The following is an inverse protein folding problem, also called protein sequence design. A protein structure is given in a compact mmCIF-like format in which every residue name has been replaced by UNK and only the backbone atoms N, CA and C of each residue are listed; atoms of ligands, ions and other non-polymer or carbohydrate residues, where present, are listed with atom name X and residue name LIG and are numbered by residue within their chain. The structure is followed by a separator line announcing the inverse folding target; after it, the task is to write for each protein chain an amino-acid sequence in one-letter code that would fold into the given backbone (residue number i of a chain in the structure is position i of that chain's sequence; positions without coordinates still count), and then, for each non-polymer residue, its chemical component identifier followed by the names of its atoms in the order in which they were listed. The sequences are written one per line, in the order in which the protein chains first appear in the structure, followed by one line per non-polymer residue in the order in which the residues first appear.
data_IF_003861021384
#
_entry.id   IF_003861021384
#
_cell.length_a   1.000
_cell.length_b   1.000
_cell.length_c   1.000
_cell.angle_alpha   90.00
_cell.angle_beta   90.00
_cell.angle_gamma   90.00
#
_symmetry.space_group_name_H-M   'P 1'
#
loop_
_entity.id
_entity.type
_entity.pdbx_description
1 polymer ?
#
# COMPACT_ATOMS: atom_id res chain seq x y z
N UNK A 1 -25.18 -10.43 15.65
CA UNK A 1 -26.58 -10.89 15.21
C UNK A 1 -26.41 -10.31 13.40
N UNK A 2 -26.93 -11.19 13.08
CA UNK A 2 -26.52 -11.07 11.39
C UNK A 2 -27.82 -10.53 11.29
N UNK A 3 -27.48 -9.56 10.18
CA UNK A 3 -28.81 -8.51 8.91
C UNK A 3 -28.34 -9.40 7.90
N UNK A 4 -29.15 -10.15 6.94
CA UNK A 4 -29.41 -10.09 5.60
C UNK A 4 -30.40 -9.26 5.10
N UNK A 5 -29.57 -8.33 4.50
CA UNK A 5 -30.05 -7.64 3.39
C UNK A 5 -30.13 -8.63 1.94
N UNK A 6 -31.60 -8.67 1.89
CA UNK A 6 -31.96 -9.34 0.45
C UNK A 6 -32.19 -8.27 -0.67
N UNK A 7 -31.58 -8.58 -1.81
CA UNK A 7 -31.91 -7.85 -3.03
C UNK A 7 -31.09 -6.67 -3.54
N UNK A 8 -29.67 -7.20 -3.39
CA UNK A 8 -29.08 -6.85 -4.63
C UNK A 8 -27.96 -7.42 -5.03
N UNK A 9 -28.17 -8.17 -6.20
CA UNK A 9 -27.07 -9.15 -6.76
C UNK A 9 -25.36 -8.29 -7.58
N UNK A 10 -25.26 -7.14 -6.73
CA UNK A 10 -24.24 -6.52 -6.94
C UNK A 10 -22.63 -7.23 -6.44
N UNK A 11 -21.84 -7.68 -6.22
CA UNK A 11 -20.97 -8.09 -5.34
C UNK A 11 -20.01 -6.58 -5.00
N UNK A 12 -20.39 -6.80 -3.72
CA UNK A 12 -20.20 -5.98 -2.55
C UNK A 12 -18.63 -5.77 -2.57
N UNK A 13 -17.82 -4.72 -2.92
CA UNK A 13 -17.00 -4.56 -3.54
C UNK A 13 -15.87 -4.32 -2.08
N UNK A 14 -15.29 -4.77 -1.50
CA UNK A 14 -14.52 -4.72 -0.55
C UNK A 14 -12.81 -4.05 -0.69
N UNK A 15 -12.40 -2.99 -0.24
CA UNK A 15 -11.44 -2.40 -0.13
C UNK A 15 -10.20 -2.49 0.63
N UNK A 16 -9.14 -3.05 0.83
CA UNK A 16 -8.27 -2.82 1.69
C UNK A 16 -7.26 -2.25 1.46
N UNK A 17 -6.51 -1.01 2.59
CA UNK A 17 -5.18 -0.11 2.28
C UNK A 17 -4.20 -0.43 3.21
N UNK A 18 -3.13 -0.43 2.73
CA UNK A 18 -1.89 -0.26 4.01
C UNK A 18 -1.13 1.17 3.89
N UNK A 19 -1.23 1.87 4.26
CA UNK A 19 -0.41 3.50 4.76
C UNK A 19 0.89 2.60 5.20
N UNK A 20 1.89 2.88 4.19
CA UNK A 20 4.15 3.41 4.40
C UNK A 20 4.16 4.55 4.61
N UNK A 21 4.68 4.50 5.78
CA UNK A 21 5.61 6.09 6.12
C UNK A 21 7.33 5.94 5.80
N UNK A 22 7.64 6.73 4.71
CA UNK A 22 8.96 6.48 4.62
C UNK A 22 9.65 7.36 4.98
N UNK A 23 9.30 8.16 6.10
CA UNK A 23 9.95 9.31 6.68
C UNK A 23 11.79 9.29 6.87
N UNK A 24 11.67 8.35 6.87
CA UNK A 24 13.16 7.74 8.00
C UNK A 24 14.32 7.64 6.83
N UNK A 25 13.85 7.63 5.32
CA UNK A 25 14.71 6.96 4.37
C UNK A 25 15.41 8.13 3.69
N UNK A 26 15.18 9.30 4.51
CA UNK A 26 16.33 10.66 3.76
C UNK A 26 16.68 11.99 4.67
N UNK A 27 17.76 11.93 5.04
CA UNK A 27 17.85 13.17 5.95
C UNK A 27 17.42 14.46 4.84
N UNK A 28 16.57 15.45 5.37
CA UNK A 28 16.16 16.39 5.02
C UNK A 28 16.95 17.82 4.97
N UNK A 29 17.95 17.98 3.84
CA UNK A 29 18.93 18.99 3.45
C UNK A 29 19.25 19.76 2.11
N UNK A 30 18.83 19.00 1.09
CA UNK A 30 18.95 19.66 0.00
C UNK A 30 17.40 19.62 -0.76
N UNK A 31 17.74 20.96 -1.88
CA UNK A 31 16.67 21.18 -2.41
C UNK A 31 16.07 20.10 -3.59
N UNK A 32 17.13 19.56 -4.26
CA UNK A 32 16.55 18.99 -4.84
C UNK A 32 16.34 17.15 -4.42
N UNK A 33 16.51 16.81 -3.35
CA UNK A 33 16.12 15.72 -2.71
C UNK A 33 14.68 15.25 -2.28
N UNK A 34 13.79 16.32 -2.48
CA UNK A 34 12.37 15.70 -2.75
C UNK A 34 12.42 15.03 -3.97
N UNK A 35 12.62 15.69 -4.95
CA UNK A 35 12.65 15.27 -6.28
C UNK A 35 13.22 13.76 -6.61
N UNK A 36 14.07 13.71 -6.35
CA UNK A 36 15.33 12.41 -6.41
C UNK A 36 14.53 11.57 -5.67
N UNK A 37 14.08 11.82 -4.84
CA UNK A 37 13.41 10.80 -3.76
C UNK A 37 12.25 10.12 -3.96
N UNK A 38 11.11 11.15 -4.93
CA UNK A 38 10.00 10.43 -6.13
C UNK A 38 10.02 10.19 -6.59
N UNK A 39 11.28 10.81 -7.71
CA UNK A 39 11.63 9.72 -8.68
C UNK A 39 12.21 8.25 -8.93
N UNK A 40 13.10 8.43 -7.43
CA UNK A 40 13.64 7.00 -7.18
C UNK A 40 12.63 5.86 -5.91
N UNK A 41 11.50 6.53 -5.65
CA UNK A 41 10.13 5.54 -4.75
C UNK A 41 9.33 5.13 -6.12
N UNK A 42 9.22 5.83 -7.39
CA UNK A 42 8.06 5.87 -8.62
C UNK A 42 8.32 4.56 -8.85
N UNK A 43 10.01 3.83 -8.89
CA UNK A 43 10.21 2.41 -9.13
C UNK A 43 9.89 1.32 -8.67
N UNK A 44 9.17 1.55 -7.30
CA UNK A 44 8.46 0.54 -6.14
C UNK A 44 6.96 -0.18 -7.26
N UNK A 45 6.25 0.54 -8.22
CA UNK A 45 4.98 0.79 -8.81
C UNK A 45 5.62 -0.73 -9.24
N UNK A 46 6.69 -1.17 -9.92
CA UNK A 46 6.83 -2.68 -10.50
C UNK A 46 7.06 -3.66 -9.81
N UNK A 47 7.47 -3.46 -8.60
CA UNK A 47 7.09 -4.65 -7.51
C UNK A 47 5.43 -4.70 -6.97
N UNK A 48 4.33 -4.01 -7.49
CA UNK A 48 3.51 -4.05 -6.59
C UNK A 48 2.49 -4.74 -7.86
N UNK A 49 2.33 -6.13 -8.07
CA UNK A 49 1.15 -6.83 -8.45
C UNK A 49 0.66 -7.91 -7.91
N UNK A 50 -0.66 -7.78 -7.49
CA UNK A 50 -1.86 -7.20 -8.28
C UNK A 50 -2.44 -6.20 -7.97
N UNK A 51 -1.57 -5.99 -6.54
CA UNK A 51 -2.45 -4.56 -5.89
C UNK A 51 -2.27 -3.55 -6.74
N UNK A 52 -2.79 -2.32 -6.23
CA UNK A 52 -2.62 -1.05 -6.32
C UNK A 52 -2.07 -0.29 -5.76
N UNK A 53 -1.16 1.14 -6.62
CA UNK A 53 -0.07 1.85 -5.38
C UNK A 53 -0.49 3.54 -5.66
N UNK A 54 -0.60 4.25 -4.93
CA UNK A 54 -0.03 5.61 -4.57
C UNK A 54 1.22 5.82 -3.61
N UNK A 55 1.63 6.98 -4.41
CA UNK A 55 3.01 7.73 -3.88
C UNK A 55 2.57 9.09 -3.90
N UNK A 56 2.93 9.47 -2.55
CA UNK A 56 3.45 11.19 -2.46
C UNK A 56 3.92 11.47 -1.25
N UNK A 57 5.51 12.07 -1.95
CA UNK A 57 6.37 12.40 -1.39
C UNK A 57 6.67 11.24 -0.43
N UNK A 58 6.78 10.99 1.20
CA UNK A 58 7.24 10.36 2.00
C UNK A 58 6.29 8.76 2.37
N UNK A 59 4.87 9.40 1.81
CA UNK A 59 3.83 8.14 2.20
C UNK A 59 3.32 7.42 0.87
N UNK A 60 3.42 6.40 1.36
CA UNK A 60 3.15 5.31 0.17
C UNK A 60 1.47 4.28 0.70
N UNK A 61 0.52 4.42 -0.47
CA UNK A 61 -0.91 3.56 0.02
C UNK A 61 -0.41 2.73 -0.89
N UNK A 62 -0.85 1.58 -0.63
CA UNK A 62 -1.36 0.81 -1.13
C UNK A 62 -2.50 0.04 -1.11
N UNK A 63 -3.21 -0.47 -2.06
CA UNK A 63 -5.14 -1.00 -1.71
C UNK A 63 -4.89 -2.21 -2.60
N UNK A 64 -5.85 -2.70 -2.65
CA UNK A 64 -6.48 -3.87 -3.09
C UNK A 64 -8.17 -3.71 -3.45
N UNK A 65 -8.96 -4.14 -4.51
CA UNK A 65 -10.52 -4.38 -4.22
C UNK A 65 -10.41 -6.00 -4.76
N UNK A 66 -11.53 -6.45 -4.27
CA UNK A 66 -12.38 -7.71 -4.55
C UNK A 66 -13.43 -7.90 -3.79
N UNK A 67 -14.21 -8.97 -4.05
CA UNK A 67 -15.56 -9.34 -3.44
C UNK A 67 -14.92 -10.44 -1.82
N UNK A 68 -13.74 -10.93 -1.91
CA UNK A 68 -13.15 -12.17 -0.88
C UNK A 68 -11.95 -11.13 -0.46
N UNK A 69 -12.28 -10.99 0.82
CA UNK A 69 -11.53 -10.36 2.14
C UNK A 69 -10.31 -11.62 2.01
N UNK A 70 -10.38 -12.31 1.76
CA UNK A 70 -9.32 -13.81 1.88
C UNK A 70 -8.08 -13.20 1.04
N UNK A 71 -9.21 -13.44 -0.41
CA UNK A 71 -8.39 -13.13 -1.57
C UNK A 71 -7.46 -11.49 -1.28
N UNK A 72 -8.39 -10.69 -1.37
CA UNK A 72 -7.60 -8.95 -0.58
C UNK A 72 -6.37 -9.36 0.35
N UNK A 73 -6.71 -9.81 1.59
CA UNK A 73 -4.93 -10.22 2.12
C UNK A 73 -4.53 -10.61 1.68
N UNK A 74 -4.38 -11.50 0.59
CA UNK A 74 -3.52 -12.42 0.44
C UNK A 74 -2.63 -11.75 -0.90
N UNK A 75 -3.42 -10.90 -1.75
CA UNK A 75 -2.65 -9.82 -2.34
C UNK A 75 -2.05 -9.01 -1.79
N UNK A 76 -2.43 -8.82 -0.83
CA UNK A 76 -2.12 -6.94 -0.11
C UNK A 76 -0.60 -7.46 0.20
N UNK A 77 -0.90 -8.65 1.32
CA UNK A 77 0.19 -9.36 2.05
C UNK A 77 1.52 -9.48 1.03
N UNK A 78 0.97 -10.51 -0.15
CA UNK A 78 2.06 -10.67 -1.25
C UNK A 78 2.68 -9.30 -1.93
N UNK A 79 1.93 -8.22 -1.91
CA UNK A 79 2.61 -7.17 -2.35
C UNK A 79 3.22 -6.33 -1.45
N UNK A 80 3.52 -6.60 -0.19
CA UNK A 80 3.97 -6.29 1.18
C UNK A 80 5.07 -6.67 1.17
N UNK A 81 5.09 -8.08 0.49
CA UNK A 81 6.69 -8.70 0.58
C UNK A 81 7.33 -8.53 -0.75
N UNK A 82 6.92 -8.55 -1.53
CA UNK A 82 7.94 -7.97 -2.85
C UNK A 82 7.99 -6.39 -2.33
N UNK A 83 7.69 -5.57 -1.57
CA UNK A 83 8.20 -4.29 -1.39
C UNK A 83 8.84 -4.05 -0.35
N UNK A 84 8.85 -5.30 0.86
CA UNK A 84 9.62 -5.71 1.26
C UNK A 84 10.79 -6.13 0.82
N UNK A 85 11.58 -6.75 -0.58
CA UNK A 85 12.24 -7.17 -0.85
C UNK A 85 12.84 -5.99 -1.55
N UNK A 86 12.24 -5.20 -2.03
CA UNK A 86 12.41 -3.94 -2.86
C UNK A 86 13.49 -3.01 -1.91
N UNK A 87 12.73 -2.51 -0.48
CA UNK A 87 13.10 -2.06 0.60
C UNK A 87 14.56 -2.38 0.84
N UNK A 88 14.39 -4.16 1.36
CA UNK A 88 15.95 -4.27 1.69
C UNK A 88 16.82 -4.32 0.67
N UNK A 89 17.01 -4.71 -0.72
CA UNK A 89 17.75 -4.38 -1.69
C UNK A 89 18.14 -3.02 -1.75
N UNK A 90 17.29 -2.01 -1.15
CA UNK A 90 17.50 -0.74 -1.40
C UNK A 90 17.89 0.33 -0.13
N UNK A 91 18.23 -0.44 1.49
CA UNK A 91 18.45 -0.22 2.61
C UNK A 91 17.69 0.61 2.75
N UNK A 92 16.38 0.84 2.17
CA UNK A 92 15.61 1.47 2.91
C UNK A 92 14.29 1.37 4.01
N UNK A 93 14.13 1.86 4.86
CA UNK A 93 13.61 1.53 5.97
C UNK A 93 11.60 2.19 6.16
N UNK A 94 10.73 1.43 6.53
CA UNK A 94 9.68 1.68 6.31
C UNK A 94 9.24 1.81 7.89
N UNK A 95 8.31 2.86 8.57
CA UNK A 95 8.14 3.29 9.71
C UNK A 95 7.03 2.76 9.96
N UNK A 96 7.23 1.15 10.56
CA UNK A 96 6.14 0.41 10.83
C UNK A 96 5.05 0.68 11.92
N UNK A 97 5.82 1.70 12.90
CA UNK A 97 5.25 2.45 14.22
C UNK A 97 3.86 3.32 14.01
N UNK A 98 3.97 3.97 12.13
CA UNK A 98 2.96 4.91 11.60
C UNK A 98 2.35 4.10 10.47
N UNK A 99 2.91 3.22 10.18
CA UNK A 99 2.33 1.81 8.85
C UNK A 99 0.82 1.42 10.14
N UNK A 100 -0.59 1.67 8.48
CA UNK A 100 -1.51 1.80 9.18
C UNK A 100 -2.83 0.89 7.71
N UNK A 101 -3.47 -0.38 8.28
CA UNK A 101 -4.24 -1.15 7.64
C UNK A 101 -5.63 -0.85 7.75
N UNK A 102 -6.37 -0.56 6.43
CA UNK A 102 -8.14 -0.15 6.91
C UNK A 102 -8.51 -1.12 5.53
N UNK A 103 -9.82 -1.26 6.37
CA UNK A 103 -10.85 -2.40 5.36
C UNK A 103 -12.30 -1.22 4.71
N UNK A 104 -12.41 -0.82 3.73
CA UNK A 104 -13.36 -0.02 3.75
C UNK A 104 -14.48 -0.84 3.00
N UNK A 105 -15.91 -0.96 2.97
CA UNK A 105 -17.27 -1.41 2.66
C UNK A 105 -17.80 -0.63 1.98
N UNK A 106 -18.19 -0.86 0.49
CA UNK A 106 -19.17 0.09 -0.35
C UNK A 106 -20.22 -0.27 -0.39
#
# INVERSE_FOLDING_TARGET
MLVRDSQNHKPMRQTMAAFLDLSKAFDRGFVLSPTLFSSFISRIEKYVNPSQIGLFADDVVLWCSDANVSKMEFQLNRSLVNIQEFVDNHKINFNASRSTGCLFKT
#
